data_IF_513669178532
#
_entry.id   IF_513669178532
#
_cell.length_a   1.000
_cell.length_b   1.000
_cell.length_c   1.000
_cell.angle_alpha   90.00
_cell.angle_beta   90.00
_cell.angle_gamma   90.00
#
_symmetry.space_group_name_H-M   'P 1'
#
loop_
_entity.id
_entity.type
_entity.pdbx_description
1 polymer ?
#
# COMPACT_ATOMS: atom_id res chain seq x y z
N UNK A 1 -10.21 10.75 -2.37
CA UNK A 1 -9.08 11.74 -1.38
C UNK A 1 -7.49 11.07 -3.02
N UNK A 2 -7.32 12.19 -2.91
CA UNK A 2 -5.94 12.26 -3.66
C UNK A 2 -4.99 11.69 -3.27
N UNK A 3 -4.15 9.93 -3.32
CA UNK A 3 -3.64 8.80 -2.99
C UNK A 3 -2.10 9.86 -2.85
N UNK A 4 -1.94 9.84 -3.97
CA UNK A 4 -0.80 10.21 -4.56
C UNK A 4 -0.04 11.66 -3.76
N UNK A 5 -0.96 12.55 -3.07
CA UNK A 5 -0.60 13.62 -1.61
C UNK A 5 0.14 12.54 -0.63
N UNK A 6 0.00 11.24 -0.55
CA UNK A 6 -0.10 10.18 0.59
C UNK A 6 1.18 9.91 0.61
N UNK A 7 1.85 9.67 -0.58
CA UNK A 7 3.18 9.20 -0.57
C UNK A 7 4.10 10.00 -0.77
N UNK A 8 4.82 9.50 0.57
CA UNK A 8 6.20 10.25 1.01
C UNK A 8 7.81 9.33 0.37
N UNK A 9 8.16 9.97 -0.30
CA UNK A 9 9.80 8.90 -0.80
C UNK A 9 10.85 9.48 0.48
N UNK A 10 11.48 9.15 1.39
CA UNK A 10 11.96 9.27 1.84
C UNK A 10 13.88 8.53 2.05
N UNK A 11 14.24 8.69 1.08
CA UNK A 11 16.00 7.89 0.33
C UNK A 11 16.82 8.51 0.64
N UNK A 12 17.16 8.82 1.97
CA UNK A 12 18.48 9.56 2.29
C UNK A 12 18.51 9.12 3.96
N UNK A 13 20.02 8.10 4.10
CA UNK A 13 20.30 7.70 5.33
C UNK A 13 20.18 9.31 6.44
N UNK A 14 19.18 9.20 7.62
CA UNK A 14 19.14 10.58 8.64
C UNK A 14 20.48 11.07 8.83
N UNK A 15 21.06 11.81 8.98
CA UNK A 15 22.31 12.62 9.05
C UNK A 15 23.46 12.29 8.05
N UNK A 16 23.14 11.76 6.60
CA UNK A 16 23.77 11.65 5.38
C UNK A 16 24.56 13.24 5.59
N UNK A 17 25.78 13.58 5.40
CA UNK A 17 26.65 14.53 5.01
C UNK A 17 26.32 15.28 3.15
N UNK A 18 26.66 16.32 2.81
CA UNK A 18 25.94 16.46 1.41
C UNK A 18 27.25 15.85 0.62
N UNK A 19 28.30 15.13 0.79
CA UNK A 19 29.26 14.72 -0.34
C UNK A 19 28.31 12.97 -0.17
N UNK A 20 28.09 12.86 1.34
CA UNK A 20 27.17 11.44 0.83
C UNK A 20 25.99 11.59 0.29
N UNK A 21 25.40 12.49 0.09
CA UNK A 21 23.59 12.61 -0.44
C UNK A 21 24.28 12.72 -2.15
N UNK A 22 24.83 13.62 -2.17
CA UNK A 22 25.88 13.63 -3.69
C UNK A 22 25.95 12.13 -4.16
N UNK A 23 27.14 11.50 -3.82
CA UNK A 23 27.22 10.65 -3.91
C UNK A 23 25.80 9.29 -4.24
N UNK A 24 25.32 9.42 -3.14
CA UNK A 24 24.06 8.83 -3.58
C UNK A 24 22.91 9.11 -4.89
N UNK A 25 22.70 9.69 -4.66
CA UNK A 25 21.94 10.63 -5.94
C UNK A 25 22.73 10.01 -7.06
N UNK A 26 24.14 10.41 -7.14
CA UNK A 26 24.84 9.97 -8.38
C UNK A 26 24.55 8.62 -8.71
N UNK A 27 24.76 8.14 -7.85
CA UNK A 27 24.04 6.06 -7.95
C UNK A 27 22.79 5.73 -8.10
N UNK A 28 21.97 6.47 -7.39
CA UNK A 28 20.49 5.85 -7.78
C UNK A 28 19.57 7.07 -8.07
N UNK A 29 20.15 8.46 -8.28
CA UNK A 29 18.74 9.57 -8.70
C UNK A 29 18.11 9.00 -10.16
N UNK A 30 18.47 8.64 -10.80
CA UNK A 30 18.08 7.86 -12.00
C UNK A 30 17.04 7.31 -11.96
N UNK A 31 17.23 6.11 -11.30
CA UNK A 31 16.24 5.38 -10.59
C UNK A 31 14.85 6.37 -10.10
N UNK A 32 15.23 6.92 -8.68
CA UNK A 32 14.26 7.96 -8.17
C UNK A 32 13.69 8.68 -9.15
N UNK A 33 14.31 9.46 -9.99
CA UNK A 33 13.79 10.22 -11.21
C UNK A 33 12.66 9.49 -11.96
N UNK A 34 12.89 8.19 -12.12
CA UNK A 34 11.90 7.51 -13.19
C UNK A 34 10.72 6.84 -12.15
N UNK A 35 10.85 6.60 -10.65
CA UNK A 35 9.74 6.22 -10.33
C UNK A 35 8.70 8.15 -10.07
N UNK A 36 9.25 8.80 -9.68
CA UNK A 36 8.64 10.05 -9.42
C UNK A 36 7.77 10.69 -10.94
N UNK A 37 8.82 10.15 -11.69
CA UNK A 37 7.85 10.66 -13.35
C UNK A 37 7.17 9.47 -13.68
N UNK A 38 7.16 8.22 -13.35
CA UNK A 38 6.04 7.38 -13.47
C UNK A 38 4.67 7.79 -12.76
N UNK A 39 5.00 8.06 -11.54
CA UNK A 39 3.90 8.49 -10.19
C UNK A 39 3.22 9.64 -11.12
N UNK A 40 3.61 10.88 -11.51
CA UNK A 40 3.47 11.93 -11.77
C UNK A 40 2.73 11.60 -13.34
N UNK A 41 2.90 10.80 -14.20
CA UNK A 41 2.42 10.83 -15.75
C UNK A 41 1.13 9.80 -15.39
N UNK A 42 1.05 8.94 -14.33
CA UNK A 42 -0.31 7.80 -13.72
C UNK A 42 -1.04 9.29 -13.54
N UNK A 43 -0.80 10.05 -12.12
CA UNK A 43 -1.43 10.78 -12.16
C UNK A 43 -2.46 11.31 -13.02
N UNK A 44 -1.76 11.95 -13.97
CA UNK A 44 -2.03 12.94 -15.48
C UNK A 44 -3.46 12.26 -16.23
N UNK A 45 -3.35 11.00 -15.90
CA UNK A 45 -3.43 9.83 -17.05
C UNK A 45 -5.28 9.72 -15.71
N UNK A 46 -5.32 9.55 -14.99
CA UNK A 46 -6.19 9.39 -14.38
C UNK A 46 -6.88 10.75 -13.48
N UNK A 47 -6.79 11.76 -13.44
CA UNK A 47 -7.04 13.04 -13.86
C UNK A 47 -8.03 13.17 -15.17
N UNK A 48 -7.06 12.77 -16.19
CA UNK A 48 -7.89 12.98 -17.51
C UNK A 48 -8.93 12.22 -17.56
N UNK A 49 -8.60 10.99 -17.15
CA UNK A 49 -9.71 9.52 -17.39
C UNK A 49 -11.09 10.51 -16.08
N UNK A 50 -10.93 10.86 -15.32
CA UNK A 50 -11.89 11.28 -14.69
C UNK A 50 -12.34 11.97 -14.80
N UNK A 51 -12.08 13.47 -15.62
CA UNK A 51 -12.93 14.75 -16.80
C UNK A 51 -13.71 13.70 -17.70
N UNK A 52 -12.97 12.89 -18.06
CA UNK A 52 -13.83 12.63 -20.01
C UNK A 52 -15.10 11.43 -19.10
N UNK A 53 -15.21 10.60 -18.20
CA UNK A 53 -16.31 9.89 -17.38
C UNK A 53 -17.57 10.87 -16.63
N UNK A 54 -16.95 12.05 -16.44
CA UNK A 54 -17.68 13.60 -15.19
C UNK A 54 -19.15 13.55 -15.62
N UNK A 55 -19.58 11.89 -15.90
CA UNK A 55 -21.21 11.46 -15.65
C UNK A 55 -21.37 9.76 -15.49
N UNK A 56 -21.86 9.95 -14.24
CA UNK A 56 -22.35 8.72 -13.74
C UNK A 56 -21.26 7.88 -12.39
N UNK A 57 -21.93 7.85 -11.35
CA UNK A 57 -22.46 7.04 -10.23
C UNK A 57 -20.77 7.02 -9.19
N UNK A 58 -20.82 8.22 -8.27
CA UNK A 58 -20.16 7.51 -6.90
C UNK A 58 -20.88 6.60 -6.46
N UNK A 59 -20.12 5.71 -6.28
CA UNK A 59 -20.31 4.64 -5.60
C UNK A 59 -20.60 4.59 -3.87
N UNK A 60 -21.78 4.23 -3.64
CA UNK A 60 -22.61 5.36 -2.45
C UNK A 60 -21.81 4.57 -1.48
N UNK A 61 -20.86 3.68 -1.28
CA UNK A 61 -20.46 3.11 -0.31
C UNK A 61 -18.80 3.44 -0.36
N UNK A 62 -18.46 4.22 -1.01
CA UNK A 62 -16.87 4.34 -0.64
C UNK A 62 -17.36 5.09 0.45
N UNK A 63 -17.87 6.33 0.46
CA UNK A 63 -17.94 7.61 1.22
C UNK A 63 -18.55 7.55 2.55
N UNK A 64 -19.45 6.07 2.56
CA UNK A 64 -19.67 5.85 4.43
C UNK A 64 -18.27 4.84 5.32
N UNK A 65 -17.48 4.22 4.06
CA UNK A 65 -17.10 3.77 5.05
C UNK A 65 -15.20 4.62 4.78
N UNK A 66 -15.19 5.60 4.27
CA UNK A 66 -14.50 6.56 4.48
C UNK A 66 -14.24 7.60 5.46
N UNK A 67 -15.65 8.06 5.93
CA UNK A 67 -16.32 9.00 7.28
C UNK A 67 -15.93 7.97 8.56
N UNK A 68 -16.34 6.89 8.08
CA UNK A 68 -15.55 5.65 9.42
C UNK A 68 -14.25 5.34 10.12
N UNK A 69 -13.85 5.85 9.17
CA UNK A 69 -11.98 5.49 9.51
C UNK A 69 -11.25 6.69 9.33
N UNK A 70 -11.70 7.84 9.08
CA UNK A 70 -11.05 8.91 9.60
C UNK A 70 -10.77 9.70 10.37
N UNK A 71 -11.55 9.08 11.47
CA UNK A 71 -11.75 9.83 12.54
C UNK A 71 -10.92 9.51 13.97
N UNK A 72 -9.86 8.58 13.20
CA UNK A 72 -9.04 8.34 13.94
C UNK A 72 -7.37 8.13 13.45
N UNK A 73 -7.51 9.03 12.52
CA UNK A 73 -6.17 9.09 11.73
C UNK A 73 -5.41 10.50 12.30
N UNK A 74 -4.69 10.73 13.38
CA UNK A 74 -4.20 11.87 13.42
C UNK A 74 -2.67 11.63 13.07
N UNK A 75 -1.65 12.53 12.46
CA UNK A 75 -0.16 12.68 12.51
C UNK A 75 0.49 11.35 11.42
N UNK A 76 0.63 11.18 10.31
CA UNK A 76 1.18 10.48 9.64
C UNK A 76 0.69 9.30 8.88
N UNK A 77 -0.18 8.28 9.97
CA UNK A 77 -0.68 7.95 9.09
C UNK A 77 -1.83 7.14 7.93
N UNK A 78 -1.85 8.92 7.17
CA UNK A 78 -2.02 8.82 6.34
C UNK A 78 -1.79 9.18 4.97
N UNK A 79 -0.26 8.08 5.33
CA UNK A 79 0.71 8.28 4.44
C UNK A 79 1.57 6.56 4.30
N UNK A 80 2.33 6.73 2.65
CA UNK A 80 2.97 5.24 2.21
C UNK A 80 4.42 6.26 2.15
N UNK A 81 5.04 5.33 3.42
CA UNK A 81 6.97 5.85 3.09
C UNK A 81 7.27 5.02 2.36
N UNK A 82 8.05 5.26 1.15
CA UNK A 82 9.36 4.78 0.77
C UNK A 82 10.58 4.95 1.44
N UNK A 83 11.19 3.79 1.75
CA UNK A 83 12.33 4.24 2.74
C UNK A 83 13.70 2.87 1.78
N UNK A 84 14.71 3.43 2.30
CA UNK A 84 16.03 2.83 2.39
C UNK A 84 16.52 2.65 3.59
N UNK A 85 16.48 2.81 4.77
CA UNK A 85 17.44 2.70 5.94
C UNK A 85 16.35 1.73 6.35
N UNK A 86 16.89 0.70 7.37
CA UNK A 86 16.40 0.51 8.21
C UNK A 86 16.05 0.76 9.41
N UNK A 87 16.54 1.89 10.15
CA UNK A 87 16.39 2.45 11.53
C UNK A 87 15.16 3.29 11.01
N UNK A 88 14.72 3.70 9.97
CA UNK A 88 14.24 4.88 9.47
C UNK A 88 12.96 3.93 9.28
N UNK A 89 13.05 2.65 8.95
CA UNK A 89 12.36 1.60 8.68
C UNK A 89 11.29 1.78 9.86
N UNK A 90 11.74 1.08 11.03
CA UNK A 90 11.10 0.93 12.20
C UNK A 90 10.20 1.82 12.80
N UNK A 91 11.25 3.02 12.59
CA UNK A 91 10.81 3.93 13.32
C UNK A 91 9.28 4.34 13.10
N UNK A 92 9.53 4.38 11.43
CA UNK A 92 8.21 4.64 10.97
C UNK A 92 6.83 3.32 11.37
N UNK A 93 7.31 2.21 11.40
CA UNK A 93 6.52 1.18 11.74
C UNK A 93 6.28 1.15 13.16
N UNK A 94 6.98 1.85 14.19
CA UNK A 94 6.71 2.06 15.87
C UNK A 94 5.00 3.37 15.98
N UNK A 95 5.33 3.87 14.59
CA UNK A 95 4.57 5.11 14.14
C UNK A 95 3.05 4.61 13.88
N UNK A 96 2.91 2.80 13.43
CA UNK A 96 2.31 2.51 12.87
C UNK A 96 1.74 2.96 11.48
N UNK A 97 2.76 3.60 10.42
CA UNK A 97 2.97 3.95 9.23
C UNK A 97 3.51 2.90 8.19
N UNK A 98 2.07 2.89 6.79
CA UNK A 98 2.59 2.05 5.51
C UNK A 98 4.13 2.45 4.87
N UNK A 99 5.43 1.62 5.56
CA UNK A 99 6.14 1.46 5.06
C UNK A 99 6.49 0.31 3.88
N UNK A 100 6.71 1.13 2.75
CA UNK A 100 7.70 -0.20 1.47
C UNK A 100 9.03 0.39 1.36
N UNK A 101 9.91 -0.50 1.68
CA UNK A 101 11.45 -0.61 2.01
C UNK A 101 11.70 -1.00 0.48
N UNK A 102 13.17 -0.26 0.31
CA UNK A 102 13.63 -0.27 -1.47
C UNK A 102 14.81 -0.95 -1.27
N UNK A 103 14.94 -1.94 -1.43
CA UNK A 103 16.26 -2.87 -1.38
C UNK A 103 17.43 -2.53 -2.33
N UNK A 104 18.51 -2.22 -1.61
CA UNK A 104 19.76 -1.95 -3.03
C UNK A 104 20.80 -2.74 -2.09
N UNK A 105 22.20 -2.19 -3.16
CA UNK A 105 23.10 -3.10 -2.71
C UNK A 105 23.85 -2.77 -1.20
N UNK A 106 23.69 -1.27 -1.59
CA UNK A 106 24.28 -0.60 -0.20
C UNK A 106 23.46 -0.81 1.25
N UNK A 107 22.38 -1.59 1.18
CA UNK A 107 21.72 -1.68 2.44
C UNK A 107 21.02 -3.03 3.29
N UNK A 108 21.16 -3.83 2.29
CA UNK A 108 21.25 -5.20 2.50
C UNK A 108 21.38 -5.83 3.35
N UNK A 109 22.44 -5.36 4.86
CA UNK A 109 22.73 -5.85 5.77
C UNK A 109 22.10 -5.23 6.84
N UNK A 110 21.32 -4.11 6.48
CA UNK A 110 20.40 -3.46 7.35
C UNK A 110 19.28 -4.11 7.85
N UNK A 111 18.45 -3.81 9.26
CA UNK A 111 17.71 -4.55 10.04
C UNK A 111 16.35 -4.15 9.05
N UNK A 112 15.66 -4.73 8.40
CA UNK A 112 13.88 -4.68 7.83
C UNK A 112 12.92 -5.32 8.81
N UNK A 113 13.43 -5.81 9.80
CA UNK A 113 12.33 -6.55 9.83
C UNK A 113 11.43 -6.46 10.75
N UNK A 114 9.94 -6.71 10.39
CA UNK A 114 8.72 -6.77 10.42
C UNK A 114 7.91 -5.66 9.30
N UNK A 115 9.13 -4.91 8.49
CA UNK A 115 8.27 -4.85 7.30
C UNK A 115 7.79 -5.54 6.30
N UNK A 116 6.52 -5.23 5.70
CA UNK A 116 5.58 -6.10 5.09
C UNK A 116 5.70 -6.29 3.36
N UNK A 117 6.72 -4.89 2.98
CA UNK A 117 6.55 -4.92 1.35
C UNK A 117 7.78 -4.33 1.27
N UNK A 118 8.67 -4.63 0.51
CA UNK A 118 9.65 -4.59 0.02
C UNK A 118 10.07 -4.07 -1.47
N UNK A 119 10.74 -3.56 -2.01
CA UNK A 119 10.85 -3.67 -3.84
C UNK A 119 12.63 -3.38 -4.17
N UNK A 120 13.51 -4.53 -4.88
CA UNK A 120 14.59 -4.28 -5.23
C UNK A 120 14.85 -3.02 -6.52
N UNK A 121 13.90 -3.07 -7.04
CA UNK A 121 13.89 -1.89 -8.58
C UNK A 121 12.24 -0.82 -8.41
N UNK A 122 13.05 0.44 -8.07
CA UNK A 122 12.35 1.24 -7.45
C UNK A 122 11.51 1.73 -8.88
N UNK A 123 12.23 1.85 -9.91
CA UNK A 123 11.81 2.44 -11.34
C UNK A 123 10.29 1.36 -11.87
N UNK A 124 10.53 0.02 -11.29
CA UNK A 124 9.63 -0.52 -11.69
C UNK A 124 8.33 -0.72 -11.06
N UNK A 125 8.29 0.65 -10.36
CA UNK A 125 6.86 0.84 -9.02
C UNK A 125 6.30 1.87 -10.05
N UNK A 126 5.10 1.21 -9.98
CA UNK A 126 3.92 1.51 -10.47
C UNK A 126 2.48 2.09 -9.26
N UNK A 127 1.93 2.86 -9.70
CA UNK A 127 0.82 3.79 -8.64
C UNK A 127 0.10 2.66 -8.22
N UNK A 128 -0.40 1.73 -9.10
CA UNK A 128 -1.26 0.83 -8.92
C UNK A 128 -0.86 -0.06 -7.64
N UNK A 129 0.36 -0.56 -7.88
CA UNK A 129 0.94 -1.16 -6.96
C UNK A 129 1.62 -0.27 -5.54
N UNK A 130 1.58 0.61 -5.43
CA UNK A 130 1.72 1.60 -4.69
C UNK A 130 0.33 1.88 -3.93
N UNK A 131 -0.23 2.59 -4.10
CA UNK A 131 -1.98 2.01 -3.52
C UNK A 131 -2.21 1.08 -3.08
N UNK A 132 -1.97 -0.35 -3.78
CA UNK A 132 -2.85 -1.34 -3.15
C UNK A 132 -1.45 -1.62 -1.42
N UNK A 133 -0.54 -1.56 -1.90
CA UNK A 133 0.07 -1.66 -0.68
C UNK A 133 -0.20 -0.78 0.36
N UNK A 134 -0.54 0.87 0.22
CA UNK A 134 -1.00 1.60 1.09
C UNK A 134 -2.79 0.92 1.64
N UNK A 135 -3.47 0.63 0.91
CA UNK A 135 -4.43 -0.02 1.07
C UNK A 135 -4.48 -1.08 1.98
N UNK A 136 -3.79 -2.00 1.98
CA UNK A 136 -3.91 -3.43 2.75
C UNK A 136 -2.88 -3.32 3.80
N UNK A 137 -1.77 -1.59 3.94
CA UNK A 137 -1.87 -1.51 5.33
C UNK A 137 -2.79 -0.91 6.29
N UNK A 138 -3.93 -0.25 5.62
CA UNK A 138 -4.69 0.42 6.74
C UNK A 138 -6.29 -0.53 6.60
N UNK A 139 -5.87 -1.86 5.81
CA UNK A 139 -7.06 -2.54 6.15
C UNK A 139 -8.53 -2.44 4.76
N UNK A 140 -7.56 -1.66 3.97
CA UNK A 140 -9.20 -1.33 2.84
C UNK A 140 -8.70 -2.24 1.55
N UNK A 141 -9.72 -3.23 1.43
CA UNK A 141 -9.69 -4.51 0.24
C UNK A 141 -9.19 -3.93 -1.01
N UNK A 142 -8.60 -4.18 -1.89
CA UNK A 142 -7.98 -4.17 -3.08
C UNK A 142 -8.95 -4.86 -4.27
N UNK A 143 -9.77 -4.29 -4.63
CA UNK A 143 -10.84 -4.47 -6.45
C UNK A 143 -9.45 -4.73 -7.35
N UNK A 144 -10.08 -6.68 -7.65
CA UNK A 144 -9.55 -7.09 -8.65
C UNK A 144 -9.83 -6.94 -9.92
N UNK A 145 -11.06 -6.75 -10.23
CA UNK A 145 -11.93 -7.39 -11.15
C UNK A 145 -13.50 -6.76 -10.98
N UNK A 146 -14.30 -5.92 -11.77
CA UNK A 146 -15.67 -6.08 -11.67
C UNK A 146 -16.75 -6.17 -13.57
N UNK A 147 -17.30 -7.22 -13.17
CA UNK A 147 -18.17 -7.33 -14.03
C UNK A 147 -19.44 -6.78 -13.69
N UNK A 148 -20.64 -7.23 -14.69
CA UNK A 148 -21.46 -6.78 -14.82
C UNK A 148 -22.88 -7.09 -13.61
N UNK A 149 -21.81 -8.63 -13.06
CA UNK A 149 -22.56 -8.88 -12.21
C UNK A 149 -21.93 -9.27 -10.86
N UNK A 150 -20.60 -9.42 -10.82
CA UNK A 150 -19.29 -9.37 -9.60
C UNK A 150 -18.59 -8.66 -9.77
N UNK A 151 -18.52 -8.67 -8.46
CA UNK A 151 -17.17 -7.75 -8.07
C UNK A 151 -16.17 -8.92 -7.04
N UNK A 152 -15.24 -8.81 -7.63
CA UNK A 152 -13.76 -9.64 -7.02
C UNK A 152 -12.76 -8.62 -6.65
N UNK A 153 -12.64 -8.89 -5.28
CA UNK A 153 -12.01 -8.16 -4.41
C UNK A 153 -11.06 -9.09 -3.07
N UNK A 154 -9.97 -8.47 -3.10
CA UNK A 154 -9.73 -9.24 -1.14
C UNK A 154 -10.26 -9.27 -0.39
N UNK A 155 -10.12 -10.26 -0.03
CA UNK A 155 -11.15 -10.54 1.31
C UNK A 155 -10.57 -9.27 2.83
N UNK A 156 -11.62 -8.37 2.90
CA UNK A 156 -11.43 -7.77 4.21
C UNK A 156 -11.50 -8.55 6.08
N UNK A 157 -11.63 -7.25 6.73
CA UNK A 157 -11.70 -7.79 8.04
C UNK A 157 -13.34 -7.84 7.99
N UNK A 158 -14.56 -7.08 7.28
CA UNK A 158 -15.77 -7.08 6.71
C UNK A 158 -16.06 -8.61 6.60
N UNK A 159 -15.44 -9.52 5.95
CA UNK A 159 -15.91 -10.82 5.48
C UNK A 159 -15.73 -11.76 6.27
N UNK A 160 -15.30 -12.02 7.51
CA UNK A 160 -14.93 -12.54 8.64
C UNK A 160 -16.01 -13.56 8.86
N UNK A 161 -16.86 -12.63 9.33
CA UNK A 161 -18.53 -13.77 9.62
C UNK A 161 -18.77 -14.21 8.30
N UNK A 162 -19.06 -13.85 7.06
CA UNK A 162 -19.18 -14.55 6.00
C UNK A 162 -18.51 -15.80 5.35
N UNK A 163 -17.39 -15.45 5.67
CA UNK A 163 -15.83 -16.62 5.48
C UNK A 163 -16.23 -17.68 6.86
N UNK A 164 -16.59 -17.29 7.77
CA UNK A 164 -16.63 -18.00 9.18
C UNK A 164 -17.90 -19.47 8.86
N UNK A 165 -18.94 -18.29 8.29
CA UNK A 165 -20.25 -19.29 7.96
C UNK A 165 -20.04 -20.70 7.33
N UNK A 166 -19.30 -19.72 5.88
CA UNK A 166 -18.67 -21.00 5.12
C UNK A 166 -18.04 -21.97 5.51
N UNK A 167 -16.86 -21.53 6.24
CA UNK A 167 -16.03 -22.87 6.79
C UNK A 167 -16.47 -23.59 8.07
N UNK A 168 -17.03 -22.89 8.41
CA UNK A 168 -18.49 -23.78 9.58
C UNK A 168 -18.73 -24.60 8.99
N UNK A 169 -19.45 -24.75 8.00
CA UNK A 169 -20.11 -25.76 6.74
C UNK A 169 -19.73 -27.06 6.93
N UNK A 170 -19.53 -28.28 7.48
CA UNK A 170 -19.43 -29.56 7.20
C UNK A 170 -19.53 -29.95 5.76
N UNK A 171 -20.37 -29.63 4.90
CA UNK A 171 -20.46 -29.60 3.50
C UNK A 171 -19.16 -28.94 2.86
N UNK A 172 -18.54 -27.88 3.20
CA UNK A 172 -18.13 -27.35 2.69
C UNK A 172 -16.47 -28.02 2.54
N UNK A 173 -16.45 -28.27 4.30
CA UNK A 173 -14.74 -28.98 4.88
C UNK A 173 -14.82 -29.88 4.75
N UNK A 174 -15.88 -30.99 4.14
CA UNK A 174 -15.67 -32.42 4.00
C UNK A 174 -14.12 -32.70 3.51
N UNK A 175 -13.47 -32.00 2.83
CA UNK A 175 -12.33 -32.47 1.81
C UNK A 175 -11.22 -31.42 2.46
N UNK A 176 -11.17 -30.51 3.26
CA UNK A 176 -10.46 -29.80 3.91
C UNK A 176 -9.97 -30.64 5.16
N UNK A 177 -8.47 -30.06 6.31
CA UNK A 177 -8.35 -30.81 7.50
C UNK A 177 -9.21 -30.24 8.56
N UNK A 178 -10.87 -30.43 8.31
CA UNK A 178 -11.81 -30.34 9.28
C UNK A 178 -12.18 -28.63 9.26
N UNK A 179 -13.46 -29.14 10.27
CA UNK A 179 -14.20 -27.84 10.43
C UNK A 179 -13.01 -27.05 11.29
N UNK A 180 -13.18 -25.46 11.20
CA UNK A 180 -12.34 -24.36 11.99
C UNK A 180 -13.20 -24.54 13.18
N UNK A 181 -11.68 -24.68 14.42
CA UNK A 181 -12.71 -24.37 16.24
C UNK A 181 -13.61 -22.78 16.04
N UNK A 182 -14.64 -23.49 16.91
CA UNK A 182 -15.49 -22.36 17.43
C UNK A 182 -14.93 -21.11 17.63
N UNK A 183 -15.36 -20.06 17.53
CA UNK A 183 -14.84 -18.13 17.35
C UNK A 183 -14.49 -18.54 18.70
N UNK A 184 -13.27 -17.99 19.34
CA UNK A 184 -12.86 -18.08 20.83
C UNK A 184 -13.39 -16.17 20.97
#
# INVERSE_FOLDING_TARGET
>A
MDFLKQVSIEIYPEGASDEERKSYSKKYGAQMHALLDAIRRQRQEREFSQQRNGSGKECFEEKSVRDSMMSGYESGQGKLWIVDNGIRAQELLEQGCPVLVWLHEDNRDQDFSGVRYACENISELDFDYLEKVYRRYVGISWEILTTERCLIRETGAEDLDALYEIYADPSVTKYTEGLYPERA
#
